data_IF_290710057655
#
_entry.id   IF_290710057655
#
_cell.length_a   1.000
_cell.length_b   1.000
_cell.length_c   1.000
_cell.angle_alpha   90.00
_cell.angle_beta   90.00
_cell.angle_gamma   90.00
#
_symmetry.space_group_name_H-M   'P 1'
#
loop_
_entity.id
_entity.type
_entity.pdbx_description
1 polymer ?
#
# COMPACT_ATOMS: atom_id res chain seq x y z
N UNK A 1 14.23 14.53 16.11
CA UNK A 1 13.14 14.09 15.51
C UNK A 1 11.63 13.74 16.11
N UNK A 2 10.31 14.97 16.04
CA UNK A 2 9.61 14.60 17.05
C UNK A 2 8.98 13.39 17.21
N UNK A 3 9.00 12.81 18.31
CA UNK A 3 8.84 11.58 18.96
C UNK A 3 7.61 10.85 17.83
N UNK A 4 5.96 11.72 17.52
CA UNK A 4 5.46 12.06 16.94
C UNK A 4 5.62 11.28 15.60
N UNK A 5 6.44 12.09 14.64
CA UNK A 5 6.61 11.92 13.49
C UNK A 5 7.44 10.65 13.42
N UNK A 6 7.81 9.95 14.28
CA UNK A 6 8.71 8.40 14.23
C UNK A 6 7.60 7.59 14.70
N UNK A 7 6.76 7.68 15.50
CA UNK A 7 5.42 6.42 15.02
C UNK A 7 4.92 6.59 14.04
N UNK A 8 4.47 8.21 13.14
CA UNK A 8 3.69 7.83 11.84
C UNK A 8 5.14 7.10 10.49
N UNK A 9 6.02 7.52 10.57
CA UNK A 9 6.90 6.61 9.80
C UNK A 9 6.38 5.15 10.26
N UNK A 10 6.92 4.46 11.58
CA UNK A 10 6.96 2.73 11.72
C UNK A 10 5.32 2.71 11.57
N UNK A 11 4.60 3.59 11.26
CA UNK A 11 3.04 3.21 10.99
C UNK A 11 3.11 2.73 9.50
N UNK A 12 3.57 3.61 8.83
CA UNK A 12 3.36 3.52 7.23
C UNK A 12 4.39 2.13 6.65
N UNK A 13 5.39 1.77 7.69
CA UNK A 13 6.51 0.98 7.29
C UNK A 13 4.96 -0.44 7.38
N UNK A 14 4.86 -0.28 8.94
CA UNK A 14 3.76 -1.80 8.94
C UNK A 14 3.19 -1.75 8.58
N UNK A 15 2.06 -0.43 7.66
CA UNK A 15 1.08 -0.38 6.37
C UNK A 15 1.35 -0.78 5.40
N UNK A 16 2.81 -0.76 4.95
CA UNK A 16 2.71 -1.20 3.51
C UNK A 16 2.91 -2.65 3.52
N UNK A 17 3.36 -3.14 5.02
CA UNK A 17 3.58 -4.98 4.47
C UNK A 17 2.84 -5.54 4.07
N UNK A 18 1.27 -5.52 4.15
CA UNK A 18 0.07 -6.19 3.59
C UNK A 18 0.17 -5.95 2.35
N UNK A 19 0.21 -5.40 1.99
CA UNK A 19 -0.09 -4.65 0.67
C UNK A 19 0.21 -5.51 -0.67
N UNK A 20 1.33 -5.76 -0.34
CA UNK A 20 1.69 -6.92 -1.81
C UNK A 20 1.82 -8.72 -1.47
N UNK A 21 0.83 -9.16 -0.25
CA UNK A 21 1.03 -10.46 0.42
C UNK A 21 0.09 -10.87 -0.46
N UNK A 22 -1.38 -10.45 -1.01
CA UNK A 22 -2.58 -11.27 -1.78
C UNK A 22 -1.44 -11.54 -3.03
N UNK A 23 -0.85 -10.79 -3.50
CA UNK A 23 -0.22 -11.25 -4.83
C UNK A 23 0.85 -12.19 -4.41
N UNK A 24 1.51 -12.28 -3.57
CA UNK A 24 2.87 -12.76 -3.26
C UNK A 24 2.27 -14.26 -3.23
N UNK A 25 1.41 -14.53 -2.36
CA UNK A 25 1.03 -15.88 -1.91
C UNK A 25 0.15 -16.28 -2.84
N UNK A 26 -0.59 -15.65 -3.71
CA UNK A 26 -1.15 -16.55 -5.01
C UNK A 26 -1.49 -17.35 -5.53
N UNK A 27 0.03 -17.85 -6.01
CA UNK A 27 0.69 -19.10 -6.57
C UNK A 27 0.40 -20.11 -5.72
N UNK A 28 0.53 -19.86 -4.21
CA UNK A 28 0.04 -21.31 -3.42
C UNK A 28 -1.83 -21.01 -3.20
N UNK A 29 -2.20 -19.98 -3.04
CA UNK A 29 -3.49 -19.82 -2.34
C UNK A 29 -4.85 -20.43 -3.80
N UNK A 30 -4.58 -20.28 -4.93
CA UNK A 30 -5.44 -20.46 -5.54
C UNK A 30 -5.78 -21.82 -6.02
N UNK A 31 -4.40 -22.63 -5.80
CA UNK A 31 -4.05 -23.86 -6.30
C UNK A 31 -4.90 -24.75 -4.75
N UNK A 32 -4.53 -24.41 -3.58
CA UNK A 32 -4.83 -24.65 -2.69
C UNK A 32 -6.51 -24.90 -2.41
N UNK A 33 -7.11 -23.74 -2.96
CA UNK A 33 -8.27 -23.14 -2.92
C UNK A 33 -9.30 -24.26 -3.95
N UNK A 34 -8.52 -24.53 -5.11
CA UNK A 34 -9.02 -24.61 -6.03
C UNK A 34 -9.88 -23.66 -7.25
N UNK A 35 -9.80 -22.78 -7.24
CA UNK A 35 -10.34 -21.79 -7.77
C UNK A 35 -9.44 -20.96 -8.98
N UNK A 36 -9.76 -20.38 -10.01
CA UNK A 36 -9.39 -19.65 -10.99
C UNK A 36 -8.27 -18.50 -10.76
N UNK A 37 -6.73 -18.72 -11.17
CA UNK A 37 -5.85 -17.61 -10.80
C UNK A 37 -7.10 -16.27 -10.84
N UNK A 38 -7.66 -15.66 -11.61
CA UNK A 38 -8.40 -14.32 -11.69
C UNK A 38 -9.06 -14.10 -10.39
N UNK A 39 -9.09 -15.28 -9.39
CA UNK A 39 -10.03 -15.05 -8.59
C UNK A 39 -9.35 -13.81 -7.11
N UNK A 40 -8.30 -13.48 -7.46
CA UNK A 40 -7.20 -12.77 -6.45
C UNK A 40 -7.65 -11.33 -6.67
N UNK A 41 -8.11 -11.27 -8.17
CA UNK A 41 -8.60 -10.05 -8.88
C UNK A 41 -10.27 -9.31 -7.82
N UNK A 42 -10.78 -10.70 -7.74
CA UNK A 42 -12.45 -10.15 -6.81
C UNK A 42 -12.31 -9.90 -5.35
N UNK A 43 -11.01 -10.26 -4.62
CA UNK A 43 -10.40 -10.16 -3.48
C UNK A 43 -10.23 -8.42 -3.53
N UNK A 44 -9.00 -8.61 -4.62
CA UNK A 44 -8.62 -7.16 -4.59
C UNK A 44 -9.84 -6.36 -4.61
N UNK A 45 -10.61 -6.09 -5.22
CA UNK A 45 -11.77 -4.98 -5.96
C UNK A 45 -13.05 -5.41 -4.25
N UNK A 46 -12.20 -5.75 -3.28
CA UNK A 46 -13.33 -5.70 -2.22
C UNK A 46 -12.90 -4.87 -1.51
N UNK A 47 -11.23 -5.15 -1.44
CA UNK A 47 -10.20 -4.40 -0.65
C UNK A 47 -10.40 -3.12 -1.14
N UNK A 48 -10.27 -2.84 -2.56
CA UNK A 48 -10.32 -1.37 -3.29
C UNK A 48 -11.66 -0.86 -2.97
N UNK A 49 -12.98 -1.29 -3.04
CA UNK A 49 -13.87 -0.76 -2.76
C UNK A 49 -13.89 -0.33 -1.19
N UNK A 50 -13.76 -1.34 -0.23
CA UNK A 50 -13.93 -0.97 1.22
C UNK A 50 -12.92 0.24 1.22
N UNK A 51 -11.76 0.57 0.88
CA UNK A 51 -10.61 1.63 1.05
C UNK A 51 -11.34 2.77 0.48
N UNK A 52 -11.88 2.90 -0.19
CA UNK A 52 -12.41 4.33 -1.19
C UNK A 52 -13.83 4.52 -0.55
N UNK A 53 -14.65 3.89 0.20
CA UNK A 53 -15.41 3.87 1.22
C UNK A 53 -14.89 4.79 2.33
N UNK A 54 -14.00 4.22 2.92
CA UNK A 54 -13.27 4.33 4.12
C UNK A 54 -12.55 5.64 4.30
N UNK A 55 -12.15 5.91 3.00
CA UNK A 55 -11.58 7.00 2.66
C UNK A 55 -12.07 8.44 2.28
N UNK A 56 -13.16 8.37 2.12
CA UNK A 56 -14.52 9.01 1.66
C UNK A 56 -15.01 9.76 3.20
N UNK A 57 -14.55 8.93 4.10
CA UNK A 57 -15.33 8.68 5.28
C UNK A 57 -14.34 9.42 6.29
N UNK A 58 -13.14 9.28 5.77
CA UNK A 58 -11.64 9.50 6.99
C UNK A 58 -11.58 11.25 7.66
N UNK A 59 -12.54 12.13 6.71
CA UNK A 59 -12.17 12.96 7.02
C UNK A 59 -13.49 13.56 8.48
N UNK A 60 -14.55 12.55 7.97
CA UNK A 60 -15.59 12.80 9.31
C UNK A 60 -15.27 12.47 10.49
N UNK A 61 -14.84 11.13 10.65
CA UNK A 61 -14.12 10.33 11.20
C UNK A 61 -13.02 11.20 11.96
N UNK A 62 -12.09 11.47 11.63
CA UNK A 62 -10.71 12.19 11.96
C UNK A 62 -11.61 13.45 12.77
N UNK A 63 -12.21 14.55 12.05
CA UNK A 63 -13.35 15.61 12.81
C UNK A 63 -13.55 15.22 14.31
N UNK A 64 -14.30 14.35 13.95
CA UNK A 64 -15.03 13.51 15.16
C UNK A 64 -14.21 13.11 16.68
N UNK A 65 -13.74 11.90 16.30
CA UNK A 65 -13.07 10.91 16.88
C UNK A 65 -11.18 11.61 17.26
N UNK A 66 -10.65 12.72 16.30
CA UNK A 66 -9.18 12.82 16.01
C UNK A 66 -8.03 11.94 15.40
N UNK A 67 -7.25 12.36 14.80
CA UNK A 67 -6.22 11.45 14.15
C UNK A 67 -5.77 10.23 14.34
N UNK A 68 -5.36 10.15 15.95
CA UNK A 68 -4.78 9.17 16.40
C UNK A 68 -5.83 7.94 16.96
N UNK A 69 -7.30 8.58 17.22
CA UNK A 69 -7.96 7.61 17.67
C UNK A 69 -8.38 6.68 16.31
N UNK A 70 -8.49 7.19 15.07
CA UNK A 70 -9.01 6.88 13.98
C UNK A 70 -8.12 5.90 13.68
N UNK A 71 -6.80 6.55 13.75
CA UNK A 71 -5.24 5.51 13.28
C UNK A 71 -5.34 4.39 14.00
N UNK A 72 -5.89 4.04 15.53
CA UNK A 72 -5.36 3.10 16.16
C UNK A 72 -6.91 2.62 15.85
N UNK A 73 -7.79 2.67 15.68
CA UNK A 73 -9.05 1.63 15.08
C UNK A 73 -8.63 0.72 13.97
N UNK A 74 -8.08 1.52 12.90
CA UNK A 74 -7.90 1.43 11.53
C UNK A 74 -7.10 0.45 11.11
N UNK A 75 -5.61 0.59 12.06
CA UNK A 75 -4.76 -0.54 12.30
C UNK A 75 -5.37 -1.87 12.98
N UNK A 76 -6.09 -1.64 13.93
CA UNK A 76 -6.78 -2.55 14.53
C UNK A 76 -7.73 -3.16 13.95
N UNK A 77 -8.64 -2.65 13.01
CA UNK A 77 -9.21 -3.63 12.09
C UNK A 77 -8.44 -4.13 11.06
N UNK A 78 -7.40 -3.80 10.54
CA UNK A 78 -6.46 -4.61 9.12
C UNK A 78 -5.54 -5.57 10.14
N UNK A 79 -5.07 -5.17 11.75
CA UNK A 79 -4.61 -6.46 11.99
C UNK A 79 -5.31 -7.67 12.10
N UNK A 80 -7.04 -7.10 12.69
CA UNK A 80 -8.12 -8.29 12.54
C UNK A 80 -8.26 -9.18 11.14
N UNK A 81 -8.36 -8.35 10.81
CA UNK A 81 -8.34 -8.69 9.51
C UNK A 81 -7.72 -9.97 8.62
N UNK A 82 -6.06 -9.42 9.03
CA UNK A 82 -4.84 -10.04 8.28
C UNK A 82 -5.04 -11.43 9.21
N UNK A 83 -5.42 -11.57 10.42
CA UNK A 83 -5.48 -12.73 11.60
C UNK A 83 -6.50 -13.65 10.65
N UNK A 84 -7.70 -12.80 10.35
CA UNK A 84 -8.64 -13.85 9.62
C UNK A 84 -8.20 -14.58 8.40
N UNK A 85 -7.48 -13.55 7.51
CA UNK A 85 -6.68 -14.38 6.25
C UNK A 85 -5.61 -15.28 6.92
N UNK A 86 -5.08 -14.96 7.92
CA UNK A 86 -4.32 -16.68 8.08
C UNK A 86 -4.71 -17.60 8.66
N UNK A 87 -6.55 -17.57 9.09
CA UNK A 87 -6.75 -18.67 9.85
C UNK A 87 -8.28 -18.88 8.44
N UNK A 88 -8.33 -18.41 7.18
CA UNK A 88 -8.84 -18.72 6.36
C UNK A 88 -8.27 -20.26 5.35
N UNK A 89 -9.53 -21.15 5.51
CA UNK A 89 -9.49 -22.09 4.81
C UNK A 89 -10.05 -22.34 3.44
N UNK A 90 -11.01 -21.05 2.98
CA UNK A 90 -11.41 -21.31 1.89
C UNK A 90 -11.76 -19.59 0.99
N UNK A 91 -11.72 -19.84 -0.39
CA UNK A 91 -11.51 -18.43 -0.81
C UNK A 91 -12.98 -17.31 -0.65
N UNK A 92 -14.16 -17.84 0.26
CA UNK A 92 -15.07 -16.91 0.52
C UNK A 92 -14.89 -15.99 1.58
N UNK A 93 -14.13 -17.10 2.49
CA UNK A 93 -13.84 -16.91 3.88
C UNK A 93 -12.41 -15.33 3.33
N UNK A 94 -11.78 -15.37 2.67
CA UNK A 94 -11.21 -14.34 2.50
C UNK A 94 -11.80 -12.67 1.54
N UNK A 95 -12.52 -13.51 1.01
CA UNK A 95 -13.70 -12.32 0.60
C UNK A 95 -14.12 -11.58 1.80
N UNK A 96 -14.92 -12.39 2.96
CA UNK A 96 -15.24 -11.79 3.89
C UNK A 96 -14.11 -10.90 4.89
N UNK A 97 -13.37 -11.27 5.09
CA UNK A 97 -11.95 -10.45 5.80
C UNK A 97 -11.70 -9.63 4.97
N UNK A 98 -11.69 -9.62 3.43
CA UNK A 98 -11.18 -8.31 2.74
C UNK A 98 -12.02 -7.07 2.92
N UNK A 99 -13.36 -7.17 3.64
CA UNK A 99 -14.00 -5.77 3.99
C UNK A 99 -13.75 -5.37 5.09
N UNK A 100 -12.97 -5.78 6.00
CA UNK A 100 -12.53 -5.04 6.84
C UNK A 100 -11.09 -4.64 6.95
N UNK A 101 -10.71 -5.25 6.02
CA UNK A 101 -9.46 -5.08 5.51
C UNK A 101 -9.50 -3.97 5.16
N UNK A 102 -10.14 -3.36 4.12
CA UNK A 102 -10.35 -2.36 2.79
C UNK A 102 -10.54 -1.23 3.82
N UNK A 103 -11.71 -1.19 4.22
CA UNK A 103 -12.17 -0.32 5.32
C UNK A 103 -11.53 0.23 6.24
N UNK A 104 -10.32 -0.44 6.80
CA UNK A 104 -9.64 0.10 7.88
C UNK A 104 -8.35 0.47 7.23
N UNK A 105 -7.58 -0.25 6.41
CA UNK A 105 -6.95 0.58 4.94
C UNK A 105 -6.75 2.14 5.07
N UNK A 106 -7.86 1.95 4.30
CA UNK A 106 -8.17 3.35 3.39
C UNK A 106 -8.69 4.73 4.87
N UNK A 107 -8.68 4.65 5.74
CA UNK A 107 -9.00 5.11 6.92
C UNK A 107 -7.95 5.80 7.51
N UNK A 108 -7.06 4.73 7.44
CA UNK A 108 -5.61 5.21 8.22
C UNK A 108 -4.64 5.70 6.93
N UNK A 109 -4.82 5.63 5.80
CA UNK A 109 -3.90 6.44 4.78
C UNK A 109 -4.25 7.45 4.90
N UNK A 110 -5.79 7.94 4.80
CA UNK A 110 -5.96 9.07 4.45
C UNK A 110 -5.65 10.01 6.04
N UNK A 111 -6.11 9.69 6.67
CA UNK A 111 -6.07 10.57 8.04
C UNK A 111 -4.29 11.16 8.27
N UNK A 112 -3.55 9.75 8.21
CA UNK A 112 -2.03 10.14 8.67
C UNK A 112 -1.83 11.29 7.37
N UNK A 113 -1.92 10.78 6.16
CA UNK A 113 -1.69 11.93 4.55
C UNK A 113 -2.26 13.15 5.24
N UNK A 114 -3.05 13.40 5.31
CA UNK A 114 -3.60 14.41 5.97
C UNK A 114 -3.18 15.08 7.28
N UNK A 115 -2.90 14.17 8.30
CA UNK A 115 -2.13 14.84 9.56
C UNK A 115 -0.97 15.36 9.21
N UNK A 116 0.16 14.83 8.52
CA UNK A 116 1.01 14.84 7.92
C UNK A 116 1.24 16.57 6.69
N UNK A 117 0.26 16.58 5.85
CA UNK A 117 -0.02 17.64 4.62
C UNK A 117 0.23 18.89 6.09
N UNK A 118 -0.72 19.06 7.13
CA UNK A 118 -1.45 19.69 7.55
C UNK A 118 -0.04 20.24 8.96
N UNK A 119 0.36 19.68 9.28
CA UNK A 119 1.39 19.57 10.76
C UNK A 119 3.25 19.65 10.39
N UNK A 120 3.15 18.99 9.17
CA UNK A 120 4.60 19.04 8.91
C UNK A 120 5.08 19.70 7.09
N UNK A 121 6.47 19.88 7.09
CA UNK A 121 6.69 20.53 6.13
C UNK A 121 7.06 19.00 4.39
N UNK A 122 6.39 19.79 3.67
CA UNK A 122 6.54 18.90 2.38
C UNK A 122 6.94 17.40 1.90
N UNK A 123 8.64 18.00 2.73
CA UNK A 123 9.43 16.50 2.16
C UNK A 123 9.37 15.35 3.29
N UNK A 124 8.43 15.45 4.39
CA UNK A 124 8.22 14.41 4.97
C UNK A 124 7.10 13.85 4.84
N UNK A 125 6.18 14.24 3.23
CA UNK A 125 5.12 13.24 2.89
C UNK A 125 6.03 11.97 1.46
N UNK A 126 7.45 12.94 0.99
CA UNK A 126 7.88 12.18 0.42
C UNK A 126 9.00 10.71 1.38
N UNK A 127 8.74 11.31 2.30
CA UNK A 127 9.55 9.81 3.63
C UNK A 127 8.25 8.81 3.81
N UNK A 128 7.33 10.00 3.88
CA UNK A 128 6.25 8.87 4.74
C UNK A 128 5.95 7.89 4.00
N UNK A 129 6.00 8.33 2.18
CA UNK A 129 5.69 7.15 1.35
C UNK A 129 6.91 6.25 0.91
N UNK A 130 8.12 6.74 1.22
CA UNK A 130 9.10 6.03 1.38
C UNK A 130 9.51 4.82 2.24
N UNK A 131 8.94 5.51 3.50
CA UNK A 131 8.65 4.25 4.43
C UNK A 131 7.41 3.32 3.71
N UNK A 132 6.44 3.55 3.43
CA UNK A 132 5.97 3.01 2.80
C UNK A 132 6.41 1.65 2.08
N UNK A 133 6.69 2.00 1.11
CA UNK A 133 7.55 1.56 0.23
C UNK A 133 8.37 0.13 0.85
N UNK A 134 9.22 0.42 2.03
CA UNK A 134 10.23 0.22 2.79
C UNK A 134 9.22 -1.43 3.23
N UNK A 135 8.01 -1.04 3.81
CA UNK A 135 7.14 -2.17 4.12
C UNK A 135 6.59 -2.69 3.39
N UNK A 136 6.04 -2.21 2.36
CA UNK A 136 5.73 -3.57 0.77
C UNK A 136 6.67 -3.91 0.30
N UNK A 137 8.18 -3.31 0.28
CA UNK A 137 8.95 -4.52 -0.16
C UNK A 137 9.02 -5.68 0.97
N UNK A 138 9.21 -5.29 1.89
CA UNK A 138 9.71 -6.37 3.05
C UNK A 138 8.72 -7.47 2.83
N UNK A 139 6.96 -7.17 3.04
CA UNK A 139 5.49 -8.06 3.28
C UNK A 139 6.32 -9.29 2.11
N UNK A 140 6.56 -8.71 0.81
CA UNK A 140 6.92 -10.29 0.15
C UNK A 140 7.50 -11.37 0.23
N UNK A 141 9.32 -10.73 1.06
CA UNK A 141 10.44 -11.34 1.68
C UNK A 141 9.58 -12.20 2.75
N UNK A 142 8.64 -12.08 3.75
CA UNK A 142 8.34 -12.42 4.74
C UNK A 142 7.23 -13.66 3.91
N UNK A 143 6.66 -13.59 3.17
CA UNK A 143 5.76 -14.36 2.42
C UNK A 143 6.45 -15.41 1.68
N UNK A 144 7.66 -15.29 1.57
CA UNK A 144 8.51 -16.14 0.40
C UNK A 144 9.37 -16.61 1.59
N UNK A 145 9.81 -16.25 2.62
CA UNK A 145 10.65 -16.92 3.45
C UNK A 145 9.52 -18.06 4.23
N UNK A 146 8.54 -17.88 4.86
CA UNK A 146 7.40 -18.62 5.35
C UNK A 146 7.33 -19.47 3.92
N UNK A 147 7.21 -19.67 3.07
CA UNK A 147 6.75 -20.63 2.27
C UNK A 147 7.66 -21.05 1.74
N UNK A 148 9.07 -20.88 1.64
CA UNK A 148 10.40 -21.47 1.38
C UNK A 148 11.17 -22.29 3.02
N UNK A 149 10.46 -21.92 3.69
CA UNK A 149 11.08 -22.19 5.39
C UNK A 149 9.86 -24.00 5.29
N UNK A 150 8.69 -24.39 4.43
CA UNK A 150 8.32 -25.07 4.78
C UNK A 150 6.85 -24.62 5.33
N UNK A 151 6.84 -23.74 5.31
CA UNK A 151 5.42 -23.04 6.26
C UNK A 151 4.49 -22.91 5.26
N UNK A 152 2.96 -22.50 5.38
CA UNK A 152 2.17 -22.19 4.80
C UNK A 152 2.10 -20.80 4.54
N UNK A 153 1.03 -20.05 3.74
CA UNK A 153 1.33 -18.56 3.09
C UNK A 153 0.17 -18.38 4.53
N UNK A 154 -0.73 -18.77 5.45
CA UNK A 154 -1.25 -18.65 6.81
C UNK A 154 -0.07 -18.09 7.82
N UNK A 155 1.16 -18.34 7.95
CA UNK A 155 2.32 -18.10 8.42
C UNK A 155 2.69 -16.91 8.02
N UNK A 156 2.49 -16.38 6.70
CA UNK A 156 3.26 -15.37 6.34
C UNK A 156 2.04 -13.68 6.48
N UNK A 157 1.20 -14.26 6.44
CA UNK A 157 -0.60 -13.51 7.05
C UNK A 157 -0.48 -13.22 8.48
N UNK A 158 -0.05 -14.21 9.43
CA UNK A 158 0.07 -14.25 10.91
C UNK A 158 0.95 -13.42 11.02
N UNK A 159 2.48 -13.66 10.93
CA UNK A 159 3.62 -13.10 11.26
C UNK A 159 3.53 -11.08 11.16
N UNK A 160 2.58 -10.79 9.60
CA UNK A 160 2.17 -9.51 9.69
C UNK A 160 1.07 -9.20 10.79
N UNK A 161 -0.08 -9.88 10.72
CA UNK A 161 -1.09 -9.41 11.85
C UNK A 161 -0.61 -9.01 13.02
N UNK A 162 0.25 -10.22 13.64
CA UNK A 162 0.38 -9.45 14.80
C UNK A 162 1.90 -8.66 14.98
N UNK A 163 2.60 -8.36 14.15
CA UNK A 163 3.20 -7.10 13.73
C UNK A 163 2.39 -5.69 13.86
N UNK A 164 0.96 -6.38 13.33
CA UNK A 164 -0.18 -4.72 13.26
C UNK A 164 -0.72 -4.90 14.52
N UNK A 165 -0.92 -5.71 15.13
CA UNK A 165 -1.74 -6.00 16.61
C UNK A 165 -0.51 -4.89 18.00
N UNK A 166 0.60 -5.45 17.14
CA UNK A 166 1.78 -4.46 18.10
C UNK A 166 1.75 -3.24 17.95
N UNK A 167 1.72 -2.56 16.84
CA UNK A 167 2.00 -1.46 16.08
C UNK A 167 0.08 -0.63 17.05
N UNK A 168 -0.81 -1.29 16.60
CA UNK A 168 -2.24 -1.07 17.40
C UNK A 168 -2.15 -0.36 18.70
N UNK A 169 -1.30 -1.42 19.63
CA UNK A 169 -1.26 -0.95 20.84
C UNK A 169 0.23 0.22 21.00
N UNK A 170 0.79 0.77 19.99
CA UNK A 170 1.90 2.05 20.41
C UNK A 170 0.98 2.92 20.48
N UNK A 171 0.45 2.78 19.17
CA UNK A 171 -0.05 3.77 18.38
C UNK A 171 -1.65 4.25 19.94
N UNK A 172 -2.21 3.09 20.21
CA UNK A 172 -2.78 3.14 22.15
C UNK A 172 -1.84 3.91 22.70
N UNK A 173 -1.48 3.69 22.96
CA UNK A 173 -0.46 4.20 24.18
C UNK A 173 0.06 5.57 23.90
N UNK A 174 0.15 6.19 22.32
CA UNK A 174 0.59 7.13 22.16
C UNK A 174 -0.56 8.48 21.95
N UNK A 175 -1.83 7.76 22.00
CA UNK A 175 -2.92 8.59 22.09
C UNK A 175 -2.85 9.66 22.77
N UNK A 176 -2.38 10.18 24.09
CA UNK A 176 -2.18 11.43 24.60
C UNK A 176 -1.54 12.91 23.34
N UNK A 177 -0.62 12.26 23.40
CA UNK A 177 0.29 13.11 22.63
C UNK A 177 -0.21 13.16 21.09
N UNK A 178 -0.95 12.60 20.88
CA UNK A 178 -1.87 13.56 19.36
C UNK A 178 -2.78 14.84 20.17
N UNK A 179 -3.27 14.65 21.16
CA UNK A 179 -4.27 15.68 21.71
C UNK A 179 -3.72 16.69 21.53
N UNK A 180 -3.25 17.20 22.05
CA UNK A 180 -2.27 18.29 22.22
C UNK A 180 -1.96 19.03 20.90
N UNK A 181 -1.82 18.96 19.72
CA UNK A 181 -1.66 18.84 18.20
C UNK A 181 -3.38 19.62 18.01
N UNK A 182 -4.31 18.73 17.47
CA UNK A 182 -5.18 18.77 17.12
C UNK A 182 -6.10 20.45 17.68
N UNK A 183 -5.69 20.87 19.20
CA UNK A 183 -6.34 21.95 18.69
C UNK A 183 -5.74 23.09 18.19
N UNK A 184 -4.43 23.21 18.05
CA UNK A 184 -4.07 24.49 16.63
C UNK A 184 -4.63 24.26 15.28
N UNK A 185 -5.00 23.26 14.72
CA UNK A 185 -5.43 23.13 13.79
C UNK A 185 -7.04 23.21 13.46
N UNK A 186 -7.79 23.24 14.70
CA UNK A 186 -9.02 23.79 14.60
C UNK A 186 -9.22 25.50 14.57
N UNK A 187 -8.35 26.02 14.41
CA UNK A 187 -8.38 27.70 14.38
C UNK A 187 -7.85 28.35 13.12
N UNK A 188 -7.20 27.40 12.14
CA UNK A 188 -7.31 27.61 11.23
C UNK A 188 -8.19 26.78 9.36
N UNK A 189 -9.28 26.57 10.02
CA UNK A 189 -9.92 26.17 8.93
C UNK A 189 -11.18 25.88 8.81
N UNK A 190 -12.06 26.93 8.69
CA UNK A 190 -12.99 26.90 8.39
C UNK A 190 -13.36 27.13 6.65
N UNK A 191 -12.71 25.87 6.16
CA UNK A 191 -12.49 25.91 4.75
C UNK A 191 -13.45 25.16 4.34
N UNK A 192 -14.92 26.13 3.06
CA UNK A 192 -15.91 24.98 3.23
C UNK A 192 -15.26 23.30 2.15
N UNK A 193 -15.75 22.42 2.66
CA UNK A 193 -15.49 21.29 1.61
C UNK A 193 -16.29 21.60 0.72
N UNK A 194 -15.30 21.49 -0.57
CA UNK A 194 -15.66 21.38 -2.14
C UNK A 194 -16.28 20.23 -1.84
N UNK A 195 -17.74 20.76 -3.37
CA UNK A 195 -17.97 19.58 -3.80
C UNK A 195 -17.55 18.89 -4.77
N UNK A 196 -17.84 17.71 -4.90
CA UNK A 196 -17.26 16.72 -5.92
C UNK A 196 -17.15 17.56 -7.56
N UNK A 197 -18.24 18.73 -8.01
CA UNK A 197 -18.22 19.52 -9.08
C UNK A 197 -17.53 20.33 -9.32
N UNK A 198 -17.39 21.21 -7.83
CA UNK A 198 -16.44 22.32 -7.51
C UNK A 198 -14.94 21.43 -7.59
N UNK A 199 -14.57 20.29 -7.42
CA UNK A 199 -13.24 19.86 -7.83
C UNK A 199 -13.11 19.50 -8.81
N UNK A 200 -14.03 19.30 -9.81
CA UNK A 200 -13.78 18.83 -11.42
C UNK A 200 -14.37 19.87 -11.90
N UNK A 201 -14.74 20.97 -11.27
CA UNK A 201 -14.60 22.58 -12.03
C UNK A 201 -13.06 22.98 -11.91
N UNK A 202 -11.96 22.60 -11.00
CA UNK A 202 -10.97 23.25 -11.07
C UNK A 202 -9.68 22.71 -12.50
N UNK A 203 -9.66 24.26 -13.02
CA UNK A 203 -8.91 23.31 -14.43
C UNK A 203 -7.70 22.73 -14.08
N UNK A 204 -7.89 21.46 -14.63
CA UNK A 204 -6.54 20.21 -15.28
C UNK A 204 -7.05 19.25 -13.94
N UNK A 205 -7.92 19.12 -13.04
CA UNK A 205 -8.28 18.54 -12.17
C UNK A 205 -8.32 17.26 -13.03
N UNK A 206 -9.62 16.68 -13.62
CA UNK A 206 -9.92 16.12 -14.81
C UNK A 206 -8.66 14.96 -15.17
N UNK A 207 -8.07 15.95 -15.64
CA UNK A 207 -6.25 15.37 -16.37
C UNK A 207 -5.52 14.74 -14.60
N UNK A 208 -5.47 15.49 -13.89
CA UNK A 208 -4.73 14.59 -13.23
C UNK A 208 -4.99 13.47 -12.22
N UNK A 209 -6.96 13.56 -12.48
CA UNK A 209 -7.26 12.29 -11.50
C UNK A 209 -7.19 10.94 -12.70
N UNK A 210 -7.40 11.70 -13.62
CA UNK A 210 -6.83 10.59 -14.67
C UNK A 210 -5.35 9.73 -14.66
N UNK A 211 -4.54 10.95 -14.80
CA UNK A 211 -3.00 10.31 -14.41
C UNK A 211 -3.24 8.89 -13.17
N UNK A 212 -3.08 9.98 -12.06
CA UNK A 212 -2.94 9.53 -10.88
C UNK A 212 -4.27 7.77 -10.83
N UNK A 213 -5.12 7.91 -11.77
CA UNK A 213 -5.91 6.59 -11.92
C UNK A 213 -5.06 5.26 -12.66
N UNK A 214 -4.59 5.55 -13.52
CA UNK A 214 -3.70 5.21 -14.35
C UNK A 214 -2.31 4.73 -13.55
N UNK A 215 -1.56 5.51 -13.02
CA UNK A 215 -0.47 5.30 -12.06
C UNK A 215 -0.92 4.07 -10.95
N UNK A 216 -1.91 4.91 -10.47
CA UNK A 216 -2.46 3.33 -9.58
C UNK A 216 -2.70 1.72 -10.20
N UNK A 217 -3.40 1.69 -11.74
CA UNK A 217 -3.58 0.98 -12.48
C UNK A 217 -2.39 0.06 -12.33
N UNK A 218 -1.90 0.58 -12.63
CA UNK A 218 -0.17 -0.25 -13.01
C UNK A 218 0.02 -0.65 -12.13
N UNK A 219 0.47 0.11 -10.52
CA UNK A 219 1.34 -0.05 -9.32
C UNK A 219 0.21 -1.18 -8.96
N UNK A 220 -0.82 -1.66 -8.73
CA UNK A 220 -2.19 -1.93 -8.27
C UNK A 220 -1.82 -3.62 -8.90
N UNK A 221 -2.12 -3.68 -10.56
CA UNK A 221 -1.53 -4.52 -11.26
C UNK A 221 -0.69 -5.47 -11.12
N UNK A 222 0.60 -4.64 -11.50
CA UNK A 222 1.94 -5.46 -11.05
C UNK A 222 1.99 -6.00 -9.33
N UNK A 223 1.40 -5.18 -8.11
CA UNK A 223 1.65 -6.31 -7.15
C UNK A 223 0.37 -7.17 -7.03
N UNK A 224 -0.26 -6.89 -7.72
CA UNK A 224 -1.35 -8.42 -7.31
C UNK A 224 -0.31 -9.50 -8.14
N UNK A 225 -0.20 -9.23 -9.86
CA UNK A 225 0.12 -10.78 -10.12
C UNK A 225 1.88 -10.37 -10.57
N UNK A 226 2.58 -10.19 -10.28
CA UNK A 226 3.91 -10.23 -10.23
C UNK A 226 4.50 -11.27 -10.01
N UNK A 227 3.70 -12.06 -8.49
CA UNK A 227 4.24 -13.55 -8.01
C UNK A 227 3.50 -14.19 -9.59
N UNK A 228 2.11 -14.32 -9.65
CA UNK A 228 1.62 -15.11 -10.66
C UNK A 228 2.16 -15.34 -12.06
N UNK A 229 2.61 -13.96 -12.64
CA UNK A 229 3.24 -13.99 -13.75
C UNK A 229 4.57 -14.72 -14.02
N UNK A 230 5.36 -14.48 -12.99
CA UNK A 230 6.62 -15.55 -12.50
C UNK A 230 6.78 -16.74 -12.47
N UNK A 231 5.34 -16.98 -11.72
CA UNK A 231 5.41 -18.42 -11.51
C UNK A 231 4.65 -19.13 -13.47
N UNK A 232 3.62 -18.80 -13.14
CA UNK A 232 2.98 -19.00 -14.67
C UNK A 232 3.36 -18.77 -15.75
N UNK A 233 4.25 -17.72 -15.95
CA UNK A 233 4.51 -18.02 -17.41
C UNK A 233 6.05 -17.82 -17.77
N UNK A 234 7.30 -17.58 -16.37
CA UNK A 234 7.92 -17.68 -16.46
C UNK A 234 9.06 -19.18 -15.80
N UNK A 235 8.12 -19.85 -15.44
CA UNK A 235 8.56 -21.05 -14.97
C UNK A 235 9.30 -21.00 -13.17
N UNK A 236 8.89 -19.80 -12.58
CA UNK A 236 9.48 -19.54 -11.12
C UNK A 236 8.75 -20.50 -10.78
N UNK A 237 9.37 -21.29 -8.85
CA UNK A 237 8.73 -21.83 -8.30
C UNK A 237 7.97 -20.35 -7.38
N UNK A 238 6.54 -20.94 -6.68
CA UNK A 238 6.09 -19.85 -6.30
C UNK A 238 6.42 -19.24 -5.00
N UNK A 239 7.66 -20.40 -4.65
CA UNK A 239 8.41 -19.34 -3.38
C UNK A 239 9.02 -18.78 -3.58
N UNK A 240 9.78 -18.99 -5.11
CA UNK A 240 11.07 -17.73 -5.56
C UNK A 240 9.94 -16.40 -6.15
N UNK A 241 8.68 -17.06 -6.28
CA UNK A 241 7.79 -15.63 -7.29
C UNK A 241 7.45 -14.67 -6.00
N UNK A 242 6.90 -15.53 -5.01
CA UNK A 242 6.53 -14.67 -3.97
C UNK A 242 7.67 -13.41 -3.54
N UNK A 243 8.63 -13.86 -3.40
CA UNK A 243 9.74 -12.82 -2.80
C UNK A 243 10.76 -11.88 -4.24
N UNK A 244 10.53 -12.45 -5.31
CA UNK A 244 10.51 -11.49 -6.36
C UNK A 244 9.46 -10.65 -6.74
N UNK A 245 8.51 -10.80 -6.47
CA UNK A 245 7.18 -9.93 -6.85
C UNK A 245 8.03 -8.72 -5.78
N UNK A 246 8.82 -8.43 -4.89
CA UNK A 246 9.31 -7.63 -3.85
C UNK A 246 10.22 -7.04 -4.88
N UNK A 247 10.61 -7.12 -5.81
CA UNK A 247 11.79 -6.28 -6.58
C UNK A 247 10.98 -4.96 -6.86
N UNK A 248 9.59 -5.23 -7.43
CA UNK A 248 8.65 -4.04 -7.81
C UNK A 248 8.89 -3.47 -6.61
N UNK A 249 8.69 -3.66 -5.71
CA UNK A 249 7.92 -2.55 -4.45
C UNK A 249 9.58 -1.86 -4.02
N UNK A 250 10.81 -2.56 -4.33
CA UNK A 250 12.36 -1.69 -4.30
C UNK A 250 12.11 -0.49 -5.02
N UNK A 251 11.91 -1.14 -6.74
CA UNK A 251 12.14 -0.09 -7.75
C UNK A 251 10.90 1.78 -7.11
N UNK A 252 9.44 1.02 -6.62
CA UNK A 252 9.17 1.96 -6.04
C UNK A 252 9.78 3.10 -4.58
N UNK A 253 10.14 2.25 -4.01
CA UNK A 253 10.91 2.64 -2.55
C UNK A 253 12.41 3.34 -3.34
N UNK A 254 12.80 3.04 -4.01
CA UNK A 254 14.18 3.83 -4.61
C UNK A 254 13.59 4.63 -5.65
N UNK A 255 12.93 4.61 -6.60
CA UNK A 255 12.38 5.87 -7.24
C UNK A 255 11.91 7.11 -6.37
N UNK A 256 10.87 6.62 -5.15
CA UNK A 256 10.50 7.72 -4.21
C UNK A 256 11.37 8.47 -3.50
N UNK A 257 12.52 7.50 -3.12
CA UNK A 257 13.67 7.73 -2.58
C UNK A 257 14.84 9.07 -3.47
N UNK A 258 14.96 8.91 -4.56
CA UNK A 258 15.80 9.58 -5.54
C UNK A 258 14.53 10.63 -5.86
N UNK A 259 13.94 10.58 -5.93
CA UNK A 259 12.59 11.80 -6.28
C UNK A 259 12.92 12.54 -5.68
N UNK A 260 12.94 12.99 -4.44
CA UNK A 260 13.09 13.61 -3.54
C UNK A 260 14.48 14.81 -3.72
N UNK A 261 15.39 14.25 -4.00
CA UNK A 261 16.80 15.04 -4.66
C UNK A 261 16.74 15.31 -6.24
N UNK A 262 16.29 14.44 -7.25
CA UNK A 262 15.90 15.23 -8.46
C UNK A 262 14.95 16.11 -8.90
N UNK A 263 13.75 16.39 -7.53
CA UNK A 263 12.54 17.47 -7.54
C UNK A 263 13.63 18.80 -7.73
N UNK A 264 14.80 18.58 -6.72
CA UNK A 264 15.47 20.43 -6.36
C UNK A 264 16.10 20.66 -7.78
N UNK A 265 15.74 19.64 -9.25
CA UNK A 265 16.63 20.30 -10.02
C UNK A 265 16.34 20.21 -11.54
N UNK A 266 15.29 19.19 -11.25
CA UNK A 266 14.02 19.18 -12.76
C UNK A 266 12.93 19.66 -12.18
N UNK A 267 12.11 20.13 -13.77
CA UNK A 267 10.35 20.43 -13.63
C UNK A 267 9.85 19.23 -13.38
N UNK A 268 8.56 19.47 -13.24
CA UNK A 268 7.77 18.54 -13.07
C UNK A 268 7.62 17.20 -14.02
N UNK A 269 6.81 18.39 -15.27
CA UNK A 269 6.92 18.02 -16.38
C UNK A 269 7.93 16.98 -17.07
N UNK A 270 9.09 17.02 -17.04
CA UNK A 270 10.62 16.38 -16.77
C UNK A 270 10.60 15.67 -16.07
N UNK A 271 10.07 15.23 -14.92
CA UNK A 271 10.21 13.92 -14.02
C UNK A 271 9.10 12.97 -14.24
N UNK A 272 8.03 13.54 -14.64
CA UNK A 272 7.14 12.57 -15.18
C UNK A 272 7.27 11.95 -16.54
N UNK A 273 7.93 12.22 -17.74
CA UNK A 273 8.31 12.00 -18.96
C UNK A 273 9.82 11.05 -18.67
N UNK A 274 10.02 11.31 -17.80
CA UNK A 274 11.29 10.10 -17.66
C UNK A 274 11.01 8.60 -16.84
N UNK A 275 9.87 9.39 -15.65
CA UNK A 275 9.31 8.28 -15.18
C UNK A 275 8.46 6.91 -16.25
N UNK A 276 7.19 7.67 -16.98
CA UNK A 276 6.76 7.55 -18.21
C UNK A 276 7.51 6.54 -19.15
N UNK A 277 8.80 6.95 -19.48
CA UNK A 277 10.14 6.10 -20.35
C UNK A 277 10.30 5.24 -19.57
N UNK A 278 10.94 5.31 -18.29
CA UNK A 278 11.55 3.96 -17.44
C UNK A 278 10.43 2.93 -17.50
N UNK A 279 9.30 3.34 -16.91
CA UNK A 279 8.08 2.16 -16.89
C UNK A 279 7.83 1.66 -18.24
N UNK A 280 7.76 2.29 -19.02
CA UNK A 280 7.38 1.92 -21.09
C UNK A 280 8.90 0.34 -21.09
N UNK A 281 10.37 1.07 -20.42
CA UNK A 281 11.06 0.00 -20.84
C UNK A 281 11.14 -1.01 -19.77
N UNK A 282 11.02 -0.96 -18.46
CA UNK A 282 10.50 -1.99 -17.75
C UNK A 282 9.71 -2.77 -18.24
N UNK A 283 8.43 -2.52 -18.47
CA UNK A 283 7.33 -3.42 -18.94
C UNK A 283 7.40 -4.61 -20.96
N UNK A 284 8.64 -3.37 -21.29
CA UNK A 284 9.00 -4.21 -22.52
C UNK A 284 10.27 -5.11 -22.23
N UNK A 285 10.94 -4.43 -21.28
CA UNK A 285 11.72 -5.87 -20.78
C UNK A 285 11.21 -6.58 -20.23
N UNK A 286 10.40 -6.82 -19.35
CA UNK A 286 9.73 -7.90 -18.98
C UNK A 286 8.72 -8.93 -20.04
N UNK A 287 8.30 -8.56 -20.85
CA UNK A 287 7.52 -9.10 -22.42
C UNK A 287 8.43 -9.85 -22.47
N UNK A 288 9.95 -8.94 -23.07
CA UNK A 288 10.93 -10.36 -23.71
C UNK A 288 11.41 -11.13 -22.68
N UNK A 289 11.48 -12.54 -24.37
CA UNK A 289 12.12 -14.25 -23.97
C UNK A 289 12.82 -13.81 -23.11
N UNK A 290 14.02 -13.41 -22.46
CA UNK A 290 15.46 -13.19 -21.97
C UNK A 290 15.52 -13.61 -20.81
N UNK A 291 14.66 -14.82 -20.30
CA UNK A 291 14.96 -15.14 -19.43
C UNK A 291 14.36 -14.43 -17.62
N UNK A 292 14.61 -14.95 -16.19
CA UNK A 292 14.10 -14.76 -15.20
C UNK A 292 14.55 -13.39 -14.82
N UNK A 293 15.76 -12.66 -15.40
CA UNK A 293 16.82 -11.80 -14.68
C UNK A 293 16.10 -10.69 -15.38
N UNK A 294 16.06 -10.84 -16.81
CA UNK A 294 15.29 -9.20 -17.61
C UNK A 294 13.69 -9.30 -16.65
N UNK A 295 13.15 -9.80 -16.25
CA UNK A 295 11.83 -9.71 -16.14
C UNK A 295 11.91 -9.04 -14.39
N UNK A 296 13.25 -9.37 -13.88
CA UNK A 296 13.16 -8.81 -12.46
C UNK A 296 13.67 -7.84 -12.54
N UNK A 297 14.87 -7.00 -13.49
CA UNK A 297 14.93 -5.87 -13.99
C UNK A 297 13.74 -5.13 -14.59
N UNK A 298 12.57 -5.40 -15.67
CA UNK A 298 11.82 -5.15 -15.69
C UNK A 298 10.90 -4.29 -14.72
N UNK A 299 10.56 -5.70 -13.37
CA UNK A 299 9.64 -5.14 -12.24
C UNK A 299 10.20 -3.70 -11.29
N UNK A 300 11.73 -3.68 -11.40
CA UNK A 300 12.52 -2.50 -10.74
C UNK A 300 12.23 -1.51 -11.58
N UNK A 301 12.34 -1.43 -12.96
CA UNK A 301 11.96 -0.22 -13.63
C UNK A 301 10.46 0.13 -13.83
N UNK A 302 9.71 -0.64 -13.48
CA UNK A 302 8.45 -0.30 -13.10
C UNK A 302 7.81 0.12 -11.96
N UNK A 303 8.39 -0.24 -11.03
CA UNK A 303 8.37 0.32 -9.77
C UNK A 303 9.00 1.82 -9.75
#
# INVERSE_FOLDING_TARGET
>A
MNFLLGIIYRSFIILGLPDALLGSAWPKMYLEFQVPVSYAGAISMIIALGTILSSLLSDRLTRKFGTGAVTATSVGITAFALWGFSISHSFWMLCIWAIPYGLGAGSVDASLNNYVALHYASKHMSWLHCMWGVGATIGPYIMGAALTGGASWNTGYRIISVMQVVLTAIIVFSLPKWKGRNVSAEEHTESKLLSLQEILAIPGAKAIMICFFCYCAVEQTTMLWASSYLNLAKGVSAQTAATFAGMFCIGITVGRGINGFIAMKLKDSQMIRMGQAIILVGVLVMLLPIGRVAALVGFVCVG
#
